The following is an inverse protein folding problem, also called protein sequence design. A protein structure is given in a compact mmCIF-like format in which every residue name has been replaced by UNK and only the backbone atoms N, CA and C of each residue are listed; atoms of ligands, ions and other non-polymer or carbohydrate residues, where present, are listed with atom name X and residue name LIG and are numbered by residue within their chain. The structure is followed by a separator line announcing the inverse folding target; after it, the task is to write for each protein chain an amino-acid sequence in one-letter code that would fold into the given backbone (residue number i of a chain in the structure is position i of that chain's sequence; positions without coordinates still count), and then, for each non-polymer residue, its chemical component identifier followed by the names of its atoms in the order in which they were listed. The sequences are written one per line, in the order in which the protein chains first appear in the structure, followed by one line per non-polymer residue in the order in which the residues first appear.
data_IF_530442303686
#
_entry.id   IF_530442303686
#
_cell.length_a   1.000
_cell.length_b   1.000
_cell.length_c   1.000
_cell.angle_alpha   90.00
_cell.angle_beta   90.00
_cell.angle_gamma   90.00
#
_symmetry.space_group_name_H-M   'P 1'
#
loop_
_entity.id
_entity.type
_entity.pdbx_description
1 polymer ?
#
# COMPACT_ATOMS: atom_id res chain seq x y z
N UNK A 1 -19.24 31.05 39.34
CA UNK A 1 -18.78 29.55 39.69
C UNK A 1 -19.52 28.43 38.25
N UNK A 2 -20.55 28.81 38.65
CA UNK A 2 -21.88 27.65 37.47
C UNK A 2 -21.29 27.83 36.05
N UNK A 3 -21.56 29.20 35.71
CA UNK A 3 -20.78 29.10 34.25
C UNK A 3 -19.49 28.93 33.36
N UNK A 4 -19.01 28.81 34.80
CA UNK A 4 -17.38 28.67 34.34
C UNK A 4 -17.04 27.02 34.03
N UNK A 5 -17.90 26.40 34.98
CA UNK A 5 -17.53 25.39 34.56
C UNK A 5 -18.88 24.50 33.61
N UNK A 6 -19.40 25.29 32.96
CA UNK A 6 -19.77 25.05 31.75
C UNK A 6 -19.39 25.21 30.83
N UNK A 7 -18.50 26.23 30.52
CA UNK A 7 -17.61 26.38 29.80
C UNK A 7 -16.55 25.69 29.80
N UNK A 8 -15.67 25.13 30.94
CA UNK A 8 -14.93 24.14 31.27
C UNK A 8 -15.36 22.77 30.40
N UNK A 9 -16.64 22.31 30.87
CA UNK A 9 -17.24 21.00 30.32
C UNK A 9 -17.61 21.34 28.28
N UNK A 10 -17.42 22.06 28.22
CA UNK A 10 -17.84 22.37 26.70
C UNK A 10 -16.79 22.37 25.85
N UNK A 11 -15.32 22.76 26.71
CA UNK A 11 -14.04 22.69 25.41
C UNK A 11 -13.48 21.38 25.77
N UNK A 12 -13.46 20.77 27.10
CA UNK A 12 -13.43 19.39 27.15
C UNK A 12 -14.21 18.31 26.21
N UNK A 13 -15.62 18.50 26.21
CA UNK A 13 -16.41 17.88 24.63
C UNK A 13 -15.67 18.17 23.75
N UNK A 14 -15.56 19.32 23.53
CA UNK A 14 -14.13 19.69 22.07
C UNK A 14 -13.20 19.13 21.86
N UNK A 15 -12.39 18.91 22.95
CA UNK A 15 -11.19 17.82 23.06
C UNK A 15 -11.62 16.60 22.29
N UNK A 16 -12.24 15.70 22.79
CA UNK A 16 -12.94 14.66 22.99
C UNK A 16 -13.35 13.92 21.40
N UNK A 17 -14.00 15.28 20.66
CA UNK A 17 -14.46 14.73 18.95
C UNK A 17 -13.22 15.11 18.07
N UNK A 18 -11.83 15.49 19.03
CA UNK A 18 -10.72 15.52 18.00
C UNK A 18 -9.94 14.50 17.79
N UNK A 19 -10.27 13.74 18.49
CA UNK A 19 -9.82 12.25 18.19
C UNK A 19 -10.19 10.94 17.52
N UNK A 20 -11.27 11.41 16.50
CA UNK A 20 -11.61 10.50 15.92
C UNK A 20 -11.50 11.15 14.65
N UNK A 21 -10.48 11.38 14.26
CA UNK A 21 -9.73 11.67 12.92
C UNK A 21 -8.67 10.40 12.37
N UNK A 22 -8.95 9.68 11.87
CA UNK A 22 -8.25 8.72 10.80
C UNK A 22 -7.60 7.54 12.02
N UNK A 23 -8.62 6.88 11.63
CA UNK A 23 -8.64 5.57 11.12
C UNK A 23 -9.38 5.58 9.24
N UNK A 24 -8.72 5.89 8.54
CA UNK A 24 -8.53 5.74 7.29
C UNK A 24 -8.33 4.16 6.99
N UNK A 25 -9.10 3.79 6.73
CA UNK A 25 -9.46 2.27 6.25
C UNK A 25 -10.75 1.71 6.78
N UNK A 26 -11.64 1.71 5.64
CA UNK A 26 -13.15 1.01 5.99
C UNK A 26 -12.85 -0.23 6.00
N UNK A 27 -12.64 -1.02 7.29
CA UNK A 27 -12.49 -2.44 7.77
C UNK A 27 -13.93 -2.68 8.41
N UNK A 28 -14.44 -3.66 7.69
CA UNK A 28 -15.91 -4.46 8.35
C UNK A 28 -15.55 -5.93 7.62
N UNK A 29 -15.97 -6.61 8.38
CA UNK A 29 -16.00 -8.20 8.57
C UNK A 29 -16.07 -9.13 7.02
N UNK A 30 -16.37 -8.19 5.64
CA UNK A 30 -15.94 -8.67 4.20
C UNK A 30 -14.59 -8.41 3.96
N UNK A 31 -13.55 -7.34 4.53
CA UNK A 31 -12.48 -6.83 4.24
C UNK A 31 -11.36 -7.86 4.83
N UNK A 32 -11.70 -8.41 5.60
CA UNK A 32 -10.46 -9.35 6.64
C UNK A 32 -10.03 -10.16 5.46
N UNK A 33 -10.53 -10.92 4.75
CA UNK A 33 -9.94 -11.73 3.37
C UNK A 33 -9.21 -10.39 2.42
N UNK A 34 -9.76 -9.50 2.25
CA UNK A 34 -9.01 -9.16 1.11
C UNK A 34 -7.68 -8.60 1.87
N UNK A 35 -7.75 -7.88 3.20
CA UNK A 35 -6.59 -7.46 3.60
C UNK A 35 -5.66 -8.68 4.21
N UNK A 36 -5.93 -9.50 4.46
CA UNK A 36 -5.27 -10.85 4.39
C UNK A 36 -4.45 -11.36 3.57
N UNK A 37 -5.08 -11.38 2.09
CA UNK A 37 -4.48 -11.68 0.93
C UNK A 37 -3.46 -11.11 0.71
N UNK A 38 -3.95 -9.27 0.81
CA UNK A 38 -2.74 -8.05 0.91
C UNK A 38 -1.60 -8.35 1.40
N UNK A 39 -2.27 -8.29 2.84
CA UNK A 39 -0.63 -8.21 3.86
C UNK A 39 0.25 -9.94 4.31
N UNK A 40 -0.70 -11.01 4.46
CA UNK A 40 -0.56 -12.36 4.80
C UNK A 40 0.24 -12.52 3.60
N UNK A 41 1.20 -12.16 2.42
CA UNK A 41 1.53 -12.58 1.49
C UNK A 41 2.50 -11.46 1.19
N UNK A 42 4.14 -11.98 1.01
CA UNK A 42 4.94 -10.99 0.06
C UNK A 42 4.92 -11.32 -1.34
N UNK A 43 4.80 -9.72 -2.09
CA UNK A 43 4.33 -10.04 -3.14
C UNK A 43 5.96 -9.24 -3.83
N UNK A 44 5.48 -9.67 -5.60
CA UNK A 44 6.82 -9.23 -6.31
C UNK A 44 6.31 -9.43 -7.41
N UNK A 45 7.06 -8.18 -8.44
CA UNK A 45 6.63 -8.32 -10.21
C UNK A 45 7.77 -9.15 -11.30
N UNK A 46 8.02 -9.50 -10.53
CA UNK A 46 9.37 -11.01 -10.13
C UNK A 46 11.21 -10.01 -10.69
N UNK A 47 11.95 -11.18 -11.02
CA UNK A 47 12.75 -10.74 -11.27
C UNK A 47 13.18 -10.23 -12.68
N UNK A 48 13.58 -9.12 -12.55
CA UNK A 48 13.83 -8.10 -14.25
C UNK A 48 15.59 -8.70 -13.93
N UNK A 49 15.50 -9.16 -15.56
CA UNK A 49 17.13 -9.60 -16.19
C UNK A 49 17.64 -8.66 -17.13
N UNK A 50 18.84 -7.99 -17.04
CA UNK A 50 19.42 -7.71 -18.41
C UNK A 50 20.39 -7.70 -19.17
N UNK A 51 20.29 -7.71 -20.78
CA UNK A 51 21.27 -8.14 -21.68
C UNK A 51 22.48 -7.83 -20.64
N UNK A 52 23.16 -6.77 -20.16
CA UNK A 52 24.44 -6.95 -19.41
C UNK A 52 24.59 -7.91 -18.27
N UNK A 53 23.79 -8.95 -17.91
CA UNK A 53 23.43 -9.95 -16.41
C UNK A 53 23.42 -9.33 -15.32
N UNK A 54 23.41 -8.05 -15.63
CA UNK A 54 22.67 -7.63 -14.09
C UNK A 54 20.95 -7.78 -14.30
N UNK A 55 20.55 -7.79 -13.07
CA UNK A 55 18.92 -7.93 -12.48
C UNK A 55 18.36 -6.71 -11.47
N UNK A 56 17.21 -6.86 -11.35
CA UNK A 56 16.60 -6.17 -10.77
C UNK A 56 15.50 -6.59 -10.16
N UNK A 57 14.94 -6.48 -9.16
CA UNK A 57 13.73 -6.87 -8.13
C UNK A 57 13.00 -5.93 -7.43
N UNK A 58 11.49 -5.70 -7.48
CA UNK A 58 11.08 -5.37 -6.52
C UNK A 58 10.09 -6.39 -5.30
N UNK A 59 10.47 -5.99 -4.02
CA UNK A 59 9.41 -6.93 -3.43
C UNK A 59 9.00 -6.27 -2.20
N UNK A 60 7.27 -6.50 -1.88
CA UNK A 60 6.22 -5.34 -1.40
C UNK A 60 5.73 -6.46 0.01
N UNK A 61 5.76 -5.86 1.25
CA UNK A 61 5.36 -6.47 2.19
C UNK A 61 4.51 -4.96 2.47
N UNK A 62 3.01 -5.66 2.97
CA UNK A 62 1.78 -4.76 3.41
C UNK A 62 1.35 -5.40 4.89
N UNK A 63 1.40 -4.26 5.51
CA UNK A 63 0.93 -4.55 6.99
C UNK A 63 -0.32 -4.18 7.78
N UNK A 64 -1.04 -4.65 8.11
CA UNK A 64 -2.08 -4.60 8.67
C UNK A 64 -2.37 -3.05 8.94
N UNK A 65 -1.85 -2.46 9.78
CA UNK A 65 -1.83 -0.95 10.20
C UNK A 65 -1.65 0.53 9.12
N UNK A 66 -1.62 -0.33 7.46
CA UNK A 66 -1.40 0.53 6.99
C UNK A 66 0.05 1.20 6.30
N UNK A 67 0.95 0.47 6.72
CA UNK A 67 2.47 0.50 6.27
C UNK A 67 2.92 -0.73 4.88
N UNK A 68 3.48 -0.25 4.62
CA UNK A 68 3.96 -0.65 3.73
C UNK A 68 5.85 -0.28 3.40
N UNK A 69 6.15 -1.73 3.18
CA UNK A 69 7.94 -1.93 2.72
C UNK A 69 8.01 -2.51 1.48
N UNK A 70 8.76 -1.43 0.62
CA UNK A 70 9.32 -2.33 -0.52
C UNK A 70 11.06 -2.25 -0.52
N UNK A 71 11.41 -3.57 -0.93
CA UNK A 71 12.78 -3.94 -0.95
C UNK A 71 12.96 -3.76 -2.58
N UNK A 72 13.94 -3.20 -2.78
CA UNK A 72 14.60 -3.42 -4.14
C UNK A 72 15.93 -3.96 -4.23
N UNK A 73 16.07 -4.94 -5.00
CA UNK A 73 17.10 -5.79 -4.96
C UNK A 73 17.73 -5.32 -6.30
N UNK A 74 19.13 -4.87 -6.28
CA UNK A 74 19.72 -5.08 -7.61
C UNK A 74 21.15 -5.95 -7.54
N UNK A 75 21.02 -6.61 -8.77
CA UNK A 75 22.64 -7.70 -9.23
C UNK A 75 23.13 -6.82 -10.50
N UNK A 76 24.93 -6.47 -9.93
CA UNK A 76 25.27 -5.64 -10.83
C UNK A 76 25.95 -7.33 -11.91
N UNK A 77 26.29 -6.50 -13.23
CA UNK A 77 27.05 -7.57 -13.96
C UNK A 77 28.10 -8.27 -13.35
N UNK A 78 28.86 -7.59 -12.82
CA UNK A 78 29.51 -8.55 -11.43
C UNK A 78 29.25 -9.35 -10.54
N UNK A 79 27.68 -9.21 -10.15
CA UNK A 79 27.25 -10.24 -9.35
C UNK A 79 27.16 -9.58 -8.12
N UNK A 80 27.92 -8.36 -7.40
CA UNK A 80 27.06 -7.55 -6.59
C UNK A 80 25.87 -7.12 -6.53
N UNK A 81 25.68 -7.74 -5.00
CA UNK A 81 24.07 -7.18 -4.69
C UNK A 81 23.77 -6.29 -3.56
N UNK A 82 22.73 -5.51 -4.15
CA UNK A 82 22.57 -4.14 -3.60
C UNK A 82 21.19 -4.06 -3.29
N UNK A 83 20.83 -3.74 -2.04
CA UNK A 83 19.45 -3.72 -1.49
C UNK A 83 18.63 -2.07 -0.60
N UNK A 84 17.83 -1.76 -1.37
CA UNK A 84 17.34 -0.66 -0.81
C UNK A 84 16.11 -0.66 -0.32
N UNK A 85 15.69 -0.20 0.70
CA UNK A 85 14.29 -0.61 1.18
C UNK A 85 13.73 0.97 1.18
N UNK A 86 12.63 0.97 0.78
CA UNK A 86 11.44 1.81 0.84
C UNK A 86 10.58 1.97 1.87
N UNK A 87 9.72 2.74 2.79
CA UNK A 87 8.40 2.71 3.16
C UNK A 87 7.62 3.82 2.97
N UNK A 88 6.43 3.49 3.53
CA UNK A 88 5.28 4.16 3.42
C UNK A 88 3.83 3.68 3.86
N UNK A 89 2.90 4.20 3.33
CA UNK A 89 1.64 4.22 3.62
C UNK A 89 0.42 3.84 2.68
N UNK A 90 -0.35 3.20 3.06
CA UNK A 90 -1.15 2.61 1.75
C UNK A 90 -2.44 2.68 3.04
N UNK A 91 -3.82 2.97 2.25
CA UNK A 91 -5.22 2.81 2.21
C UNK A 91 -5.55 2.28 1.50
N UNK A 92 -7.57 1.94 1.46
CA UNK A 92 -8.47 2.04 0.75
C UNK A 92 -8.72 3.38 0.00
N UNK A 93 -9.18 3.53 -0.93
CA UNK A 93 -9.66 4.76 -1.31
C UNK A 93 -10.78 4.45 -1.45
N UNK A 94 -11.27 3.52 -2.11
CA UNK A 94 -13.07 3.20 -2.26
C UNK A 94 -13.62 2.38 -0.93
N UNK A 95 -15.15 2.46 -0.58
CA UNK A 95 -15.38 1.76 0.18
C UNK A 95 -15.63 -0.12 -0.08
N UNK A 96 -15.56 -0.14 -1.66
CA UNK A 96 -15.45 -1.72 -2.03
C UNK A 96 -14.24 -2.37 -2.24
N UNK A 97 -13.30 -1.71 -1.39
CA UNK A 97 -11.85 -1.99 -0.98
C UNK A 97 -11.07 -2.57 -2.77
N UNK A 98 -11.91 -1.68 -4.00
CA UNK A 98 -11.22 -2.25 -5.10
C UNK A 98 -9.70 -0.99 -5.53
N UNK A 99 -9.33 -0.36 -4.87
CA UNK A 99 -8.23 0.72 -4.95
C UNK A 99 -7.70 0.96 -3.83
N UNK A 100 -6.33 0.40 -3.64
CA UNK A 100 -5.01 1.14 -2.70
C UNK A 100 -4.81 2.53 -3.36
N UNK A 101 -4.73 3.40 -2.18
CA UNK A 101 -4.18 4.76 -2.17
C UNK A 101 -2.65 4.95 -1.39
N UNK A 102 -1.85 5.12 -2.17
CA UNK A 102 -0.31 5.79 -1.49
C UNK A 102 0.33 7.13 -1.14
N UNK A 103 -0.95 8.03 -1.46
CA UNK A 103 -0.20 9.53 -1.51
C UNK A 103 -0.09 9.58 -2.83
N UNK A 104 -0.12 11.32 -2.70
CA UNK A 104 0.10 11.92 -3.83
C UNK A 104 -0.34 11.74 -5.31
N UNK A 105 -1.33 11.72 -5.11
CA UNK A 105 -2.37 10.81 -6.28
C UNK A 105 -2.25 9.33 -6.72
N UNK A 106 -1.21 8.71 -6.00
CA UNK A 106 -1.24 7.35 -6.41
C UNK A 106 -2.00 6.10 -5.89
N UNK A 107 -2.44 5.45 -7.17
CA UNK A 107 -3.35 4.57 -6.74
C UNK A 107 -3.00 2.99 -7.51
N UNK A 108 -3.37 1.91 -7.04
CA UNK A 108 -3.45 1.18 -7.85
C UNK A 108 -4.99 0.42 -7.05
N UNK A 109 -5.53 0.19 -8.78
CA UNK A 109 -6.95 -0.13 -9.08
C UNK A 109 -6.99 -1.64 -9.37
N UNK A 110 -7.61 -2.27 -8.42
CA UNK A 110 -7.11 -3.71 -7.89
C UNK A 110 -8.15 -4.32 -9.30
N UNK A 111 -7.58 -5.51 -10.43
CA UNK A 111 -7.89 -6.20 -11.41
C UNK A 111 -8.24 -7.31 -10.60
N UNK A 112 -7.21 -8.13 -9.85
CA UNK A 112 -7.67 -9.81 -9.69
C UNK A 112 -6.83 -9.49 -8.02
N UNK A 113 -7.33 -10.30 -7.31
CA UNK A 113 -6.37 -10.25 -6.14
C UNK A 113 -7.13 -11.59 -5.60
N UNK A 114 -5.98 -12.91 -5.37
CA UNK A 114 -6.23 -13.97 -5.00
C UNK A 114 -4.66 -14.40 -4.08
N UNK A 115 -4.61 -15.69 -3.84
CA UNK A 115 -3.65 -16.19 -3.01
C UNK A 115 -2.27 -16.25 -3.90
N UNK A 116 -2.27 -16.22 -5.34
CA UNK A 116 -1.42 -16.65 -6.78
C UNK A 116 -0.70 -15.60 -7.29
N UNK A 117 -2.00 -14.63 -7.23
CA UNK A 117 -1.99 -12.90 -7.98
C UNK A 117 -2.71 -12.12 -7.53
N UNK A 118 -1.67 -11.17 -7.68
CA UNK A 118 -2.49 -9.71 -7.25
C UNK A 118 -1.99 -8.65 -8.51
N UNK A 119 -2.89 -8.42 -9.45
CA UNK A 119 -2.84 -7.64 -10.66
C UNK A 119 -3.84 -6.26 -10.51
N UNK A 120 -3.55 -5.51 -11.09
CA UNK A 120 -4.39 -4.04 -10.77
C UNK A 120 -3.29 -3.06 -12.20
N UNK A 121 -4.01 -1.86 -12.05
CA UNK A 121 -3.64 -1.20 -12.47
C UNK A 121 -2.87 -0.08 -11.73
N UNK A 122 -1.37 0.30 -11.72
CA UNK A 122 -0.88 0.84 -10.99
C UNK A 122 -1.56 2.51 -11.95
N UNK A 123 -1.76 3.88 -11.24
CA UNK A 123 -2.48 4.95 -12.22
C UNK A 123 -1.70 5.77 -10.90
N UNK A 124 -1.26 7.07 -11.44
CA UNK A 124 -0.59 8.36 -11.41
C UNK A 124 -1.85 9.49 -11.78
N UNK A 125 -2.29 10.33 -10.47
CA UNK A 125 -3.54 10.59 -11.24
C UNK A 125 -5.11 10.54 -10.68
N UNK A 126 -5.77 12.17 -11.08
CA UNK A 126 -7.05 11.25 -10.54
C UNK A 126 -8.09 11.13 -11.65
N UNK A 127 -9.12 10.35 -11.45
CA UNK A 127 -9.86 9.26 -12.30
C UNK A 127 -10.31 10.69 -13.61
N UNK A 128 -10.22 10.61 -14.73
CA UNK A 128 -10.47 11.51 -16.04
C UNK A 128 -9.55 12.72 -16.00
N UNK A 129 -8.51 12.70 -15.19
CA UNK A 129 -7.61 13.67 -15.65
C UNK A 129 -6.97 13.32 -16.60
N UNK A 130 -6.64 14.38 -17.90
CA UNK A 130 -6.08 14.32 -18.74
C UNK A 130 -4.62 14.01 -18.66
N UNK A 131 -3.88 14.23 -17.79
CA UNK A 131 -2.61 13.71 -17.50
C UNK A 131 -2.47 12.47 -16.91
N UNK A 132 -3.26 11.77 -16.51
CA UNK A 132 -3.55 10.30 -15.62
C UNK A 132 -2.69 9.73 -16.26
N UNK A 133 -1.86 9.11 -16.02
CA UNK A 133 -1.04 7.80 -16.39
C UNK A 133 -1.73 6.83 -16.00
N UNK A 134 -1.85 5.19 -16.91
CA UNK A 134 -2.13 4.06 -16.10
C UNK A 134 -0.91 3.07 -17.02
N UNK A 135 -0.78 1.81 -16.02
CA UNK A 135 0.03 1.06 -16.30
C UNK A 135 -0.35 -0.63 -15.87
N UNK A 136 -0.82 -1.27 -16.54
CA UNK A 136 -0.69 -2.77 -16.08
C UNK A 136 -0.06 -3.40 -15.18
N UNK A 137 -0.29 -3.99 -14.00
CA UNK A 137 0.87 -4.84 -13.46
C UNK A 137 0.55 -5.85 -13.22
N UNK A 138 1.49 -7.12 -12.71
CA UNK A 138 1.37 -8.41 -12.43
C UNK A 138 1.93 -8.46 -11.01
N UNK A 139 1.66 -8.79 -9.64
CA UNK A 139 2.77 -9.32 -8.90
C UNK A 139 2.34 -10.79 -8.10
N UNK A 140 3.38 -11.59 -7.88
CA UNK A 140 3.11 -12.96 -7.94
C UNK A 140 3.92 -12.86 -6.12
N UNK A 141 3.52 -13.90 -5.25
CA UNK A 141 3.75 -14.15 -4.21
C UNK A 141 5.47 -14.68 -4.49
N UNK A 142 5.91 -13.63 -3.45
CA UNK A 142 7.33 -13.99 -3.22
C UNK A 142 8.10 -15.18 -2.85
N UNK A 143 8.94 -15.82 -3.64
CA UNK A 143 9.45 -17.32 -3.04
C UNK A 143 10.89 -17.04 -2.78
N UNK A 144 11.02 -16.87 -1.48
CA UNK A 144 12.67 -16.59 -1.42
C UNK A 144 13.66 -17.96 -1.76
N UNK A 145 14.21 -17.99 -3.11
CA UNK A 145 14.68 -18.91 -3.83
C UNK A 145 16.06 -19.08 -3.11
N UNK A 146 16.16 -20.71 -1.79
CA UNK A 146 16.64 -21.01 -0.98
C UNK A 146 18.30 -21.29 -1.85
N UNK A 147 19.29 -19.98 -1.62
CA UNK A 147 20.51 -20.90 -2.21
C UNK A 147 20.94 -21.86 -1.19
#
# INVERSE_FOLDING_TARGET
MKRIIVFFAVIVQMVFLSCCVEKQGYYNSGEESIIALICDITWTGGKKEYEDGSSWESIWNFDKDGTYTRTNVEIDKDGNKKEGEIRGRWSFATPNFSTLYFGGSHYWDIKELDKTIFSFYDRTGELNDPLMSKEYVEFYPYNEEKD
#
